data_IF_899384772307
#
_entry.id   IF_899384772307
#
_cell.length_a   1.000
_cell.length_b   1.000
_cell.length_c   1.000
_cell.angle_alpha   90.00
_cell.angle_beta   90.00
_cell.angle_gamma   90.00
#
_symmetry.space_group_name_H-M   'P 1'
#
loop_
_entity.id
_entity.type
_entity.pdbx_description
1 polymer ?
#
# COMPACT_ATOMS: atom_id res chain seq x y z
N UNK A 1 3.58 -2.14 -19.93
CA UNK A 1 4.99 -3.05 -19.35
C UNK A 1 3.75 -4.46 -20.12
N UNK A 2 5.30 -5.61 -19.88
CA UNK A 2 4.55 -6.91 -20.00
C UNK A 2 3.86 -7.55 -18.96
N UNK A 3 2.88 -8.38 -18.88
CA UNK A 3 2.22 -8.77 -17.23
C UNK A 3 2.89 -9.05 -16.39
N UNK A 4 4.29 -10.14 -17.09
CA UNK A 4 5.13 -10.66 -16.28
C UNK A 4 6.06 -9.42 -14.90
N UNK A 5 6.72 -8.63 -15.86
CA UNK A 5 7.19 -7.72 -15.48
C UNK A 5 6.53 -6.92 -14.11
N UNK A 6 4.90 -6.76 -14.50
CA UNK A 6 3.91 -6.05 -13.45
C UNK A 6 3.85 -6.72 -12.41
N UNK A 7 3.40 -8.65 -12.61
CA UNK A 7 3.06 -8.97 -11.36
C UNK A 7 4.49 -9.39 -10.20
N UNK A 8 5.72 -9.54 -11.01
CA UNK A 8 7.01 -8.60 -10.55
C UNK A 8 6.69 -8.04 -9.99
N UNK A 9 6.32 -6.70 -10.09
CA UNK A 9 6.78 -5.43 -9.25
C UNK A 9 5.35 -5.48 -8.04
N UNK A 10 4.39 -5.85 -8.75
CA UNK A 10 3.61 -6.47 -7.28
C UNK A 10 3.59 -7.01 -6.26
N UNK A 11 4.11 -7.83 -6.96
CA UNK A 11 4.94 -9.22 -5.47
C UNK A 11 6.23 -8.43 -4.81
N UNK A 12 7.25 -7.70 -5.18
CA UNK A 12 7.89 -7.07 -4.60
C UNK A 12 6.95 -5.71 -3.82
N UNK A 13 6.25 -5.42 -4.20
CA UNK A 13 5.49 -4.09 -3.38
C UNK A 13 4.71 -4.82 -2.43
N UNK A 14 4.01 -6.40 -2.37
CA UNK A 14 3.47 -6.90 -1.48
C UNK A 14 4.57 -6.94 -0.21
N UNK A 15 5.42 -7.62 -0.81
CA UNK A 15 6.58 -8.05 0.38
C UNK A 15 7.30 -6.92 0.97
N UNK A 16 7.26 -5.73 0.09
CA UNK A 16 7.84 -4.72 1.39
C UNK A 16 6.47 -3.90 2.41
N UNK A 17 5.89 -4.01 1.80
CA UNK A 17 4.65 -3.86 2.45
C UNK A 17 4.64 -4.57 4.04
N UNK A 18 4.68 -5.94 3.94
CA UNK A 18 4.18 -6.84 4.84
C UNK A 18 5.69 -7.11 5.77
N UNK A 19 6.95 -6.91 5.11
CA UNK A 19 7.77 -7.13 5.79
C UNK A 19 8.48 -5.43 6.55
N UNK A 20 7.87 -4.39 6.10
CA UNK A 20 8.38 -2.68 6.67
C UNK A 20 7.56 -2.62 7.60
N UNK A 21 5.69 -3.20 7.78
CA UNK A 21 5.34 -2.70 8.75
C UNK A 21 6.20 -2.58 10.31
N UNK A 22 6.85 -3.73 10.35
CA UNK A 22 7.12 -4.01 12.02
C UNK A 22 8.03 -2.63 12.18
N UNK A 23 8.98 -2.71 10.82
CA UNK A 23 10.26 -1.55 10.68
C UNK A 23 9.41 0.20 11.32
N UNK A 24 8.16 0.19 10.71
CA UNK A 24 7.69 1.70 10.43
C UNK A 24 7.15 1.86 12.00
N UNK A 25 6.37 0.60 12.26
CA UNK A 25 5.61 0.72 13.49
C UNK A 25 6.93 1.51 15.13
N UNK A 26 8.06 0.53 14.50
CA UNK A 26 9.66 0.53 15.45
C UNK A 26 9.49 2.27 15.62
N UNK A 27 9.92 2.56 14.36
CA UNK A 27 10.38 3.79 14.27
C UNK A 27 8.79 4.84 14.67
N UNK A 28 7.89 4.69 14.54
CA UNK A 28 6.43 5.28 14.83
C UNK A 28 6.72 5.65 16.45
N UNK A 29 6.89 4.36 17.38
CA UNK A 29 7.37 4.34 18.84
C UNK A 29 8.26 4.83 19.12
N UNK A 30 8.65 4.73 18.99
CA UNK A 30 10.60 5.75 19.13
C UNK A 30 10.25 7.09 18.60
N UNK A 31 9.16 7.82 17.82
CA UNK A 31 9.16 9.01 17.62
C UNK A 31 7.58 9.68 18.17
N UNK A 32 7.26 8.90 18.92
CA UNK A 32 5.62 8.79 19.88
C UNK A 32 5.18 9.10 18.76
N UNK A 33 4.95 9.14 17.73
CA UNK A 33 3.74 9.44 16.26
C UNK A 33 2.60 8.33 16.81
N UNK A 34 1.65 8.82 16.27
CA UNK A 34 0.26 7.87 15.55
C UNK A 34 0.69 6.80 14.99
N UNK A 35 0.35 5.50 15.33
CA UNK A 35 0.65 4.45 14.05
C UNK A 35 0.37 4.35 12.72
N UNK A 36 -1.16 5.12 12.69
CA UNK A 36 -1.60 5.68 10.93
C UNK A 36 -0.36 6.21 10.60
N UNK A 37 -0.67 7.21 11.01
CA UNK A 37 0.44 8.00 10.11
C UNK A 37 1.84 8.17 9.85
N UNK A 38 2.36 7.17 10.87
CA UNK A 38 3.69 6.71 10.51
C UNK A 38 3.92 5.80 9.31
N UNK A 39 2.52 4.67 9.37
CA UNK A 39 2.21 3.54 8.24
C UNK A 39 2.06 4.35 7.20
N UNK A 40 1.01 5.34 7.04
CA UNK A 40 0.32 5.58 5.94
C UNK A 40 2.01 6.45 5.69
N UNK A 41 2.35 7.19 5.75
CA UNK A 41 4.01 8.11 5.38
C UNK A 41 4.60 7.17 5.06
N UNK A 42 5.20 6.12 5.68
CA UNK A 42 5.92 5.32 4.92
C UNK A 42 5.48 4.20 3.77
N UNK A 43 4.62 4.07 3.77
CA UNK A 43 3.71 3.48 2.38
C UNK A 43 3.53 4.32 1.37
N UNK A 44 3.59 5.36 1.61
CA UNK A 44 3.35 6.65 0.76
C UNK A 44 4.94 6.96 -0.02
N UNK A 45 5.39 6.52 0.85
CA UNK A 45 7.05 6.24 0.04
C UNK A 45 7.60 5.34 -0.55
N UNK A 46 7.12 4.23 -0.41
CA UNK A 46 7.42 3.00 -1.53
C UNK A 46 5.98 3.06 -2.44
N UNK A 47 5.06 3.60 -2.08
CA UNK A 47 4.18 3.96 -3.54
C UNK A 47 4.68 4.53 -4.22
N UNK A 48 5.32 6.12 -3.93
CA UNK A 48 6.24 7.02 -4.62
C UNK A 48 7.31 6.76 -5.91
N UNK A 49 8.60 5.68 -4.93
CA UNK A 49 9.53 4.89 -5.39
C UNK A 49 8.69 3.88 -6.84
N UNK A 50 7.96 3.54 -6.74
CA UNK A 50 6.70 2.64 -7.32
C UNK A 50 6.46 3.19 -8.80
N UNK A 51 5.72 4.50 -8.23
CA UNK A 51 5.56 5.21 -9.00
C UNK A 51 6.54 5.92 -9.87
N UNK A 52 7.27 6.37 -10.04
CA UNK A 52 8.40 6.84 -10.46
C UNK A 52 9.23 5.85 -11.33
N UNK A 53 9.40 4.79 -10.63
CA UNK A 53 10.13 3.61 -11.47
C UNK A 53 9.38 2.77 -12.09
N UNK A 54 8.20 2.31 -12.02
CA UNK A 54 7.32 1.33 -12.88
C UNK A 54 6.14 2.52 -13.55
N UNK A 55 5.43 3.21 -13.39
CA UNK A 55 4.79 3.68 -13.81
C UNK A 55 5.22 5.19 -15.14
N UNK A 56 6.24 5.81 -14.60
CA UNK A 56 6.64 6.63 -15.21
C UNK A 56 5.86 7.69 -16.43
N UNK A 57 4.77 8.27 -15.62
CA UNK A 57 3.63 9.49 -15.76
C UNK A 57 4.03 10.41 -15.46
N UNK A 58 3.56 11.51 -15.50
CA UNK A 58 3.53 12.88 -14.79
C UNK A 58 3.76 12.93 -13.42
N UNK A 59 4.82 13.78 -12.95
CA UNK A 59 5.15 13.47 -11.82
C UNK A 59 4.74 14.13 -11.32
N UNK A 60 3.51 15.14 -10.63
CA UNK A 60 2.52 15.42 -10.35
C UNK A 60 1.33 14.53 -10.05
N UNK A 61 1.08 13.31 -11.11
CA UNK A 61 -0.36 12.57 -11.07
C UNK A 61 0.62 11.76 -10.09
N UNK A 62 2.15 11.06 -10.38
CA UNK A 62 2.80 9.85 -9.73
C UNK A 62 2.63 10.33 -7.85
N UNK A 63 2.73 11.62 -7.47
CA UNK A 63 2.91 11.70 -5.96
C UNK A 63 1.49 12.11 -5.62
N UNK A 64 0.17 12.34 -6.35
CA UNK A 64 -1.03 12.54 -5.80
C UNK A 64 -1.48 11.02 -5.50
N UNK A 65 -1.16 10.35 -6.41
CA UNK A 65 -1.83 8.71 -6.78
C UNK A 65 -0.90 7.85 -5.62
N UNK A 66 0.35 7.98 -5.34
CA UNK A 66 1.17 7.41 -4.54
C UNK A 66 0.67 7.71 -2.98
N UNK A 67 0.14 8.76 -2.52
CA UNK A 67 -0.62 9.31 -1.45
C UNK A 67 -1.48 8.98 -1.12
N UNK A 68 -2.61 9.28 -2.68
CA UNK A 68 -3.85 9.24 -2.21
C UNK A 68 -3.97 7.63 -1.86
N UNK A 69 -3.49 6.20 -2.68
CA UNK A 69 -3.66 4.98 -2.68
C UNK A 69 -2.96 4.49 -1.24
N UNK A 70 -1.98 5.21 -0.64
CA UNK A 70 -1.19 5.07 1.04
C UNK A 70 -2.42 5.20 1.97
N UNK A 71 -3.04 5.72 1.55
CA UNK A 71 -4.24 6.61 2.66
C UNK A 71 -5.20 6.13 2.26
N UNK A 72 -5.82 5.60 1.08
CA UNK A 72 -6.98 5.24 1.20
C UNK A 72 -7.08 3.51 1.30
N UNK A 73 -5.90 3.22 0.95
CA UNK A 73 -5.43 1.56 1.00
C UNK A 73 -5.73 1.19 2.45
N UNK A 74 -4.89 1.99 3.61
CA UNK A 74 -4.92 1.59 4.95
C UNK A 74 -6.41 1.79 5.55
N UNK A 75 -6.84 2.76 4.89
CA UNK A 75 -8.39 3.47 5.45
C UNK A 75 -9.38 1.83 5.47
N UNK A 76 -9.18 1.62 3.76
CA UNK A 76 -10.00 0.37 3.05
C UNK A 76 -9.37 -0.90 4.25
N UNK A 77 -8.47 -1.26 4.74
CA UNK A 77 -8.30 -2.21 5.54
C UNK A 77 -8.62 -2.16 6.34
N UNK A 78 -8.46 -1.26 7.23
CA UNK A 78 -9.22 -0.70 9.12
C UNK A 78 -10.56 -1.33 8.72
N UNK A 79 -11.60 -0.75 7.73
CA UNK A 79 -12.51 -1.00 7.59
C UNK A 79 -13.18 -2.22 7.02
N UNK A 80 -11.90 -2.95 6.32
CA UNK A 80 -11.90 -4.16 6.18
C UNK A 80 -11.80 -5.38 7.95
N UNK A 81 -10.93 -4.83 8.84
CA UNK A 81 -11.05 -5.51 10.02
C UNK A 81 -12.13 -5.34 10.69
N UNK A 82 -12.81 -4.31 10.42
CA UNK A 82 -13.80 -3.78 11.54
C UNK A 82 -15.26 -4.94 10.69
N UNK A 83 -15.04 -5.50 9.60
CA UNK A 83 -16.11 -6.30 9.38
C UNK A 83 -16.08 -7.75 10.06
N UNK A 84 -14.42 -8.07 11.19
CA UNK A 84 -14.49 -8.99 12.00
C UNK A 84 -14.75 -10.62 11.02
N UNK A 85 -14.34 -10.79 10.37
CA UNK A 85 -14.53 -11.42 9.08
C UNK A 85 -13.43 -12.51 9.63
N UNK A 86 -12.47 -12.68 10.13
CA UNK A 86 -11.29 -13.64 10.61
C UNK A 86 -10.91 -13.95 11.85
N UNK A 87 -11.63 -13.06 12.93
CA UNK A 87 -11.28 -13.10 14.33
C UNK A 87 -11.02 -14.27 14.98
N UNK A 88 -11.45 -15.58 14.76
CA UNK A 88 -10.79 -16.95 15.14
C UNK A 88 -9.42 -16.94 14.59
N UNK A 89 -9.25 -16.73 13.71
CA UNK A 89 -7.13 -16.65 13.23
C UNK A 89 -6.24 -15.34 13.66
N UNK A 90 -7.12 -14.20 13.59
CA UNK A 90 -6.20 -13.23 14.01
C UNK A 90 -7.10 -12.67 14.96
N UNK A 91 -6.72 -12.77 16.12
CA UNK A 91 -7.96 -12.19 17.84
C UNK A 91 -7.86 -10.13 17.57
N UNK A 92 -6.36 -9.90 17.26
CA UNK A 92 -6.23 -8.67 17.10
C UNK A 92 -6.17 -8.12 15.60
N UNK A 93 -6.57 -8.86 15.07
CA UNK A 93 -6.59 -8.32 13.35
C UNK A 93 -5.66 -7.14 12.74
N UNK A 94 -4.48 -7.69 13.16
CA UNK A 94 -3.18 -6.58 13.20
C UNK A 94 -2.46 -7.73 11.42
N UNK A 95 -2.42 -8.86 11.67
CA UNK A 95 -2.20 -9.46 10.41
C UNK A 95 -3.10 -9.30 9.37
N UNK A 96 -4.33 -9.02 9.24
CA UNK A 96 -5.47 -9.04 8.69
C UNK A 96 -5.63 -7.81 7.98
N UNK A 97 -4.79 -6.60 8.97
CA UNK A 97 -5.10 -5.52 8.29
C UNK A 97 -3.96 -5.02 7.56
N UNK A 98 -2.77 -5.81 7.71
CA UNK A 98 -1.55 -5.49 7.00
C UNK A 98 -1.11 -6.18 5.58
N UNK A 99 -2.38 -7.36 5.42
CA UNK A 99 -2.55 -7.98 4.44
C UNK A 99 -3.53 -7.20 3.18
N UNK A 100 -4.53 -6.93 3.75
CA UNK A 100 -5.41 -6.44 3.16
C UNK A 100 -4.66 -4.89 2.87
N UNK A 101 -4.35 -3.67 3.52
CA UNK A 101 -3.77 -2.91 3.09
C UNK A 101 -2.73 -2.73 1.79
N UNK A 102 -1.91 -4.27 1.69
CA UNK A 102 -0.54 -4.63 0.78
C UNK A 102 -1.92 -5.09 -0.74
N UNK A 103 -3.03 -5.87 -0.37
CA UNK A 103 -3.37 -6.32 -1.68
C UNK A 103 -4.37 -5.47 -1.45
N UNK A 104 -4.96 -4.44 -1.55
CA UNK A 104 -5.93 -2.83 -1.96
C UNK A 104 -4.97 -2.01 -2.89
N UNK A 105 -4.08 -1.87 -1.67
CA UNK A 105 -3.09 -1.07 -2.52
C UNK A 105 -2.41 -1.25 -4.20
N UNK A 106 -2.17 -2.69 -4.12
CA UNK A 106 -2.23 -3.75 -5.52
C UNK A 106 -2.88 -3.57 -6.66
N UNK A 107 -4.38 -3.58 -5.89
CA UNK A 107 -5.57 -3.60 -6.40
C UNK A 107 -5.24 -2.36 -7.35
N UNK A 108 -4.99 -0.95 -6.43
CA UNK A 108 -5.81 0.35 -6.88
C UNK A 108 -4.07 0.56 -8.17
N UNK A 109 -3.15 0.09 -7.78
CA UNK A 109 -2.09 0.52 -8.68
C UNK A 109 -2.35 -0.46 -10.11
N UNK A 110 -2.85 -1.51 -10.07
CA UNK A 110 -3.46 -2.20 -11.03
C UNK A 110 -4.88 -1.25 -11.87
N UNK A 111 -5.25 -0.50 -10.93
CA UNK A 111 -6.30 0.01 -11.88
C UNK A 111 -6.15 1.02 -12.60
N UNK A 112 -4.92 1.72 -11.70
CA UNK A 112 -3.99 3.06 -12.14
C UNK A 112 -3.40 2.88 -13.77
N UNK A 113 -3.03 1.10 -13.87
CA UNK A 113 -2.00 1.11 -14.65
C UNK A 113 -2.80 0.85 -15.59
N UNK A 114 -4.18 0.55 -16.00
CA UNK A 114 -4.96 -0.23 -16.42
C UNK A 114 -5.65 1.45 -17.58
N UNK A 115 -6.12 2.42 -16.60
CA UNK A 115 -6.62 3.91 -16.37
C UNK A 115 -5.38 4.30 -17.53
N UNK A 116 -4.09 4.58 -17.18
CA UNK A 116 -3.01 5.56 -18.25
C UNK A 116 -3.28 3.94 -19.03
N UNK A 117 -3.10 2.61 -19.80
CA UNK A 117 -2.87 2.69 -20.78
C UNK A 117 -4.14 2.70 -21.66
N UNK A 118 -5.52 3.13 -21.37
CA UNK A 118 -6.61 3.46 -21.98
C UNK A 118 -6.54 4.86 -22.23
N UNK A 119 -5.89 5.61 -21.35
CA UNK A 119 -5.53 7.62 -21.82
C UNK A 119 -4.73 7.68 -22.61
N UNK A 120 -3.58 6.78 -23.13
CA UNK A 120 -2.50 6.76 -24.35
C UNK A 120 -3.15 6.69 -25.20
#
# INVERSE_FOLDING_TARGET
MKPQIRILLYSILFFLYLTSTTFFLSIGQKLKTDPYITLGCGFALFNLIYAFLALKWKPLLNIILAVGIAALSLFLALQFTNLHLLVNYDPYQIKTAIFANALIAIIFWEIVYQVKNRIK
#
